data_IF_405011573743
#
_entry.id   IF_405011573743
#
_cell.length_a   1.000
_cell.length_b   1.000
_cell.length_c   1.000
_cell.angle_alpha   90.00
_cell.angle_beta   90.00
_cell.angle_gamma   90.00
#
_symmetry.space_group_name_H-M   'P 1'
#
loop_
_entity.id
_entity.type
_entity.pdbx_description
1 polymer ?
#
# COMPACT_ATOMS: atom_id res chain seq x y z
N UNK A 1 -18.93 -4.59 13.51
CA UNK A 1 -18.24 -3.17 13.41
C UNK A 1 -16.72 -3.60 12.59
N UNK A 2 -16.29 -4.48 12.27
CA UNK A 2 -15.40 -4.76 11.77
C UNK A 2 -15.08 -4.11 10.32
N UNK A 3 -16.09 -4.77 9.45
CA UNK A 3 -16.33 -4.12 8.03
C UNK A 3 -16.33 -2.95 7.92
N UNK A 4 -16.37 -2.19 8.62
CA UNK A 4 -16.68 -0.27 8.93
C UNK A 4 -15.52 0.19 8.90
N UNK A 5 -14.41 -0.21 9.84
CA UNK A 5 -13.14 0.03 10.07
C UNK A 5 -12.63 -0.31 8.81
N UNK A 6 -12.44 -1.55 8.01
CA UNK A 6 -12.00 -1.79 6.65
C UNK A 6 -12.04 -1.24 5.25
N UNK A 7 -13.42 -0.42 5.74
CA UNK A 7 -13.81 0.34 4.32
C UNK A 7 -13.25 1.65 4.40
N UNK A 8 -13.33 1.78 5.87
CA UNK A 8 -12.54 3.50 6.10
C UNK A 8 -11.01 3.58 6.16
N UNK A 9 -10.07 2.44 6.35
CA UNK A 9 -8.84 2.37 5.68
C UNK A 9 -8.32 2.67 4.38
N UNK A 10 -9.67 1.39 3.73
CA UNK A 10 -9.82 1.78 2.11
C UNK A 10 -10.10 3.34 1.40
N UNK A 11 -11.16 3.73 2.11
CA UNK A 11 -11.21 5.01 1.72
C UNK A 11 -10.12 6.12 1.83
N UNK A 12 -9.09 6.29 3.50
CA UNK A 12 -8.23 6.92 3.54
C UNK A 12 -6.74 6.30 3.11
N UNK A 13 -6.51 5.58 2.71
CA UNK A 13 -5.26 4.44 1.67
C UNK A 13 -5.58 5.71 0.34
N UNK A 14 -6.73 5.16 -0.18
CA UNK A 14 -6.76 5.83 -1.60
C UNK A 14 -7.00 7.12 -1.73
N UNK A 15 -7.29 7.97 -0.69
CA UNK A 15 -7.05 9.07 -0.51
C UNK A 15 -5.85 9.49 -0.45
N UNK A 16 -4.95 8.98 0.47
CA UNK A 16 -3.21 8.81 0.70
C UNK A 16 -2.58 8.90 -0.37
N UNK A 17 -3.10 8.08 -1.34
CA UNK A 17 -2.40 7.27 -2.87
C UNK A 17 -2.56 8.39 -4.13
N UNK A 18 -3.64 9.06 -3.85
CA UNK A 18 -4.07 9.74 -4.82
C UNK A 18 -3.40 10.94 -4.98
N UNK A 19 -2.88 11.89 -2.88
CA UNK A 19 -2.14 12.58 -2.92
C UNK A 19 -0.66 12.07 -2.82
N UNK A 20 -0.27 11.07 -2.87
CA UNK A 20 1.21 10.45 -3.09
C UNK A 20 1.62 10.62 -4.63
N UNK A 21 0.43 9.99 -5.23
CA UNK A 21 0.60 10.11 -6.71
C UNK A 21 0.72 11.70 -7.58
N UNK A 22 0.14 12.84 -7.09
CA UNK A 22 -0.49 14.34 -7.26
C UNK A 22 1.06 14.25 -7.04
N UNK A 23 1.50 14.44 -5.75
CA UNK A 23 2.92 15.07 -5.35
C UNK A 23 3.99 14.61 -6.21
N UNK A 24 4.79 13.01 -6.58
CA UNK A 24 5.16 12.84 -7.30
C UNK A 24 5.16 13.30 -8.99
N UNK A 25 3.99 13.25 -9.43
CA UNK A 25 3.56 13.86 -10.52
C UNK A 25 3.85 15.06 -10.87
N UNK A 26 3.54 16.28 -9.96
CA UNK A 26 4.42 17.40 -9.73
C UNK A 26 5.76 17.77 -9.51
N UNK A 27 6.73 16.60 -9.21
CA UNK A 27 7.65 16.32 -8.26
C UNK A 27 7.99 17.27 -7.01
N UNK A 28 7.02 17.33 -6.66
CA UNK A 28 7.34 17.79 -5.06
C UNK A 28 7.62 17.06 -4.31
N UNK A 29 8.12 15.63 -4.20
CA UNK A 29 8.74 14.71 -3.59
C UNK A 29 9.33 13.83 -4.68
N UNK A 30 10.26 13.21 -3.22
CA UNK A 30 11.49 12.58 -4.19
C UNK A 30 11.13 11.54 -4.67
N UNK A 31 11.58 11.15 -5.88
CA UNK A 31 11.41 9.51 -6.60
C UNK A 31 11.36 8.53 -5.97
N UNK A 32 10.67 8.25 -5.04
CA UNK A 32 10.73 6.89 -4.23
C UNK A 32 10.25 5.80 -4.47
N UNK A 33 10.15 5.38 -5.76
CA UNK A 33 9.19 4.25 -6.67
C UNK A 33 8.86 3.00 -5.98
N UNK A 34 10.23 2.29 -4.87
CA UNK A 34 9.60 1.46 -4.15
C UNK A 34 9.10 1.63 -2.65
N UNK A 35 8.96 2.47 -2.61
CA UNK A 35 8.16 3.06 -1.45
C UNK A 35 6.69 3.53 -1.60
N UNK A 36 6.48 4.27 -3.04
CA UNK A 36 5.34 4.27 -3.66
C UNK A 36 4.66 2.92 -3.73
N UNK A 37 5.45 2.11 -4.30
CA UNK A 37 4.90 0.90 -4.89
C UNK A 37 4.30 -0.06 -3.55
N UNK A 38 5.75 0.07 -2.61
CA UNK A 38 4.98 -0.83 -1.25
C UNK A 38 3.75 -0.28 -0.47
N UNK A 39 3.34 1.11 -0.91
CA UNK A 39 1.86 1.85 -0.18
C UNK A 39 0.65 1.18 -1.58
N UNK A 40 1.11 1.42 -2.66
CA UNK A 40 0.11 -0.06 -3.63
C UNK A 40 -0.08 -0.64 -2.74
N UNK A 41 0.93 -1.10 -2.86
CA UNK A 41 0.69 -3.26 -2.41
C UNK A 41 -0.17 -2.88 -1.35
N UNK A 42 0.22 -2.06 -0.07
CA UNK A 42 -0.94 -2.57 1.29
C UNK A 42 -2.62 -1.67 0.73
N UNK A 43 -2.32 -0.82 -0.14
CA UNK A 43 -3.72 -0.46 -0.81
C UNK A 43 -4.77 -1.59 -1.55
N UNK A 44 -4.20 -2.61 -2.30
CA UNK A 44 -3.99 -3.38 -2.37
C UNK A 44 -4.78 -4.47 -1.86
N UNK A 45 -3.88 -4.63 -0.83
CA UNK A 45 -3.61 -5.76 0.66
C UNK A 45 -5.79 -5.36 1.38
N UNK A 46 -5.94 -4.08 1.21
CA UNK A 46 -6.85 -3.57 1.75
C UNK A 46 -8.13 -3.80 0.98
N UNK A 47 -7.94 -3.83 -0.37
CA UNK A 47 -9.67 -4.16 -1.13
C UNK A 47 -9.91 -5.24 -0.67
N UNK A 48 -8.98 -6.49 -1.04
CA UNK A 48 -8.91 -7.70 -0.71
C UNK A 48 -9.46 -7.95 0.82
N UNK A 49 -9.04 -7.65 1.41
CA UNK A 49 -9.49 -7.45 3.06
C UNK A 49 -11.27 -6.81 2.62
N UNK A 50 -11.51 -5.70 2.29
CA UNK A 50 -12.64 -5.30 2.10
C UNK A 50 -13.99 -6.65 1.58
N UNK A 51 -13.29 -6.98 0.20
CA UNK A 51 -13.89 -7.74 -0.65
C UNK A 51 -13.78 -9.28 0.27
N UNK A 52 -12.98 -9.94 0.82
CA UNK A 52 -13.55 -11.07 2.11
C UNK A 52 -14.12 -11.00 2.56
N UNK A 53 -15.03 -9.77 3.39
CA UNK A 53 -16.01 -9.84 3.94
C UNK A 53 -17.33 -10.26 2.92
N UNK A 54 -17.19 -10.20 1.75
CA UNK A 54 -18.49 -10.46 0.82
C UNK A 54 -18.13 -12.17 0.54
N UNK A 55 -16.96 -12.26 -0.45
CA UNK A 55 -16.64 -13.53 -1.48
C UNK A 55 -15.74 -13.72 -0.93
N UNK A 56 -15.64 -15.37 -1.62
CA UNK A 56 -14.80 -16.77 -1.14
C UNK A 56 -13.62 -15.68 0.11
N UNK A 57 -13.90 -16.12 0.99
CA UNK A 57 -13.12 -15.75 2.64
C UNK A 57 -11.90 -16.38 2.33
N UNK A 58 -11.00 -17.40 2.52
CA UNK A 58 -10.20 -17.86 2.13
C UNK A 58 -9.30 -17.94 0.92
N UNK A 59 -9.24 -17.52 -0.40
CA UNK A 59 -8.96 -16.58 -1.18
C UNK A 59 -8.36 -15.03 -0.92
N UNK A 60 -9.48 -14.20 -0.77
CA UNK A 60 -9.19 -12.95 -0.42
C UNK A 60 -8.03 -12.73 0.68
N UNK A 61 -8.35 -13.59 1.59
CA UNK A 61 -7.22 -13.75 2.73
C UNK A 61 -5.98 -13.89 2.81
N UNK A 62 -5.74 -15.06 1.78
CA UNK A 62 -3.92 -15.30 1.40
C UNK A 62 -3.93 -14.41 0.63
N UNK A 63 -4.51 -13.70 -0.83
CA UNK A 63 -4.43 -12.56 -1.25
C UNK A 63 -4.04 -11.20 -0.25
N UNK A 64 -4.99 -10.69 0.66
CA UNK A 64 -4.50 -9.91 1.30
C UNK A 64 -3.17 -10.02 2.09
N UNK A 65 -2.44 -11.38 2.35
CA UNK A 65 -1.42 -11.64 3.47
C UNK A 65 0.17 -11.29 2.31
N UNK A 66 -0.27 -12.54 1.30
CA UNK A 66 0.49 -11.92 0.33
C UNK A 66 0.84 -10.70 -0.22
N UNK A 67 -0.15 -9.93 -0.70
CA UNK A 67 0.46 -8.35 -0.95
C UNK A 67 0.76 -7.52 0.16
N UNK A 68 0.60 -7.85 1.95
CA UNK A 68 1.39 -7.37 2.79
C UNK A 68 2.58 -7.45 2.88
N UNK A 69 2.80 -9.34 2.69
CA UNK A 69 4.50 -9.49 2.55
C UNK A 69 4.66 -8.74 1.30
N UNK A 70 4.49 -8.95 0.05
CA UNK A 70 5.20 -8.23 -1.44
C UNK A 70 5.43 -6.85 -0.53
N UNK A 71 4.92 -6.00 0.12
CA UNK A 71 4.87 -4.54 0.49
C UNK A 71 5.96 -4.51 1.25
N UNK A 72 6.13 -5.25 2.26
CA UNK A 72 7.34 -5.47 3.07
C UNK A 72 8.63 -5.58 2.31
N UNK A 73 8.77 -6.58 1.46
CA UNK A 73 9.89 -6.85 0.64
C UNK A 73 10.06 -5.42 -0.13
N UNK A 74 9.58 -4.70 -0.86
CA UNK A 74 9.49 -2.98 -0.78
C UNK A 74 9.83 -2.51 -0.25
N UNK A 75 9.33 -2.04 1.08
CA UNK A 75 9.96 -0.75 2.08
C UNK A 75 11.27 -1.73 2.24
N UNK A 76 11.42 -2.65 2.39
CA UNK A 76 12.92 -2.80 2.60
C UNK A 76 14.17 -2.63 1.28
N UNK A 77 13.31 -2.70 0.32
CA UNK A 77 14.76 -1.95 -0.61
C UNK A 77 14.75 -1.09 -0.76
N UNK A 78 13.47 -0.15 -0.43
CA UNK A 78 13.17 1.37 -0.58
C UNK A 78 14.22 1.76 0.18
N UNK A 79 14.39 1.36 1.78
CA UNK A 79 15.09 2.06 2.81
C UNK A 79 16.92 1.43 1.98
N UNK A 80 16.55 0.70 1.58
CA UNK A 80 18.69 0.52 1.00
C UNK A 80 18.89 1.39 0.30
N UNK A 81 18.30 1.31 -1.01
CA UNK A 81 18.25 1.62 -2.20
C UNK A 81 18.00 3.74 -2.58
N UNK A 82 16.43 3.91 -1.70
CA UNK A 82 16.40 5.26 -2.00
C UNK A 82 16.24 6.01 -0.53
N UNK A 83 15.71 5.84 0.85
CA UNK A 83 15.62 6.34 1.99
C UNK A 83 17.46 6.49 2.42
N UNK A 84 18.01 5.57 2.84
CA UNK A 84 19.24 5.62 3.12
C UNK A 84 20.50 5.73 2.29
N UNK A 85 20.33 6.37 0.92
CA UNK A 85 21.31 6.57 -0.40
C UNK A 85 20.57 8.28 0.05
N UNK A 86 19.75 8.77 0.06
CA UNK A 86 19.64 10.23 0.01
C UNK A 86 20.08 10.54 1.46
N UNK A 87 20.01 9.97 2.66
CA UNK A 87 21.11 10.73 3.58
C UNK A 87 22.34 10.84 3.92
N UNK A 88 23.10 10.04 2.61
CA UNK A 88 24.47 10.47 2.35
C UNK A 88 25.15 11.49 1.63
#
# INVERSE_FOLDING_TARGET
MYQISEVLNLVFDSIGLLITLRLLWSGLIPKFYFLIFSFFCVWLSNIFTVVEGFWFPDFFNILEHSFYFISSLFFLVSLKKEILVSLR
#
